data_IF_117419545183
#
_entry.id   IF_117419545183
#
_cell.length_a   1.000
_cell.length_b   1.000
_cell.length_c   1.000
_cell.angle_alpha   90.00
_cell.angle_beta   90.00
_cell.angle_gamma   90.00
#
_symmetry.space_group_name_H-M   'P 1'
#
loop_
_entity.id
_entity.type
_entity.pdbx_description
1 polymer ?
#
# COMPACT_ATOMS: atom_id res chain seq x y z
N UNK A 1 2.97 73.20 -29.17
CA UNK A 1 2.81 71.72 -29.44
C UNK A 1 3.47 70.84 -29.26
N UNK A 2 5.05 70.60 -28.89
CA UNK A 2 5.93 69.71 -28.28
C UNK A 2 5.55 68.68 -27.47
N UNK A 3 3.78 69.36 -26.34
CA UNK A 3 4.04 68.49 -25.16
C UNK A 3 2.99 67.28 -25.43
N UNK A 4 2.30 67.53 -26.44
CA UNK A 4 0.94 66.89 -26.78
C UNK A 4 1.37 65.38 -27.49
N UNK A 5 2.87 65.66 -28.52
CA UNK A 5 3.28 64.66 -28.58
C UNK A 5 3.93 63.43 -27.63
N UNK A 6 4.22 64.03 -27.00
CA UNK A 6 4.95 62.90 -26.16
C UNK A 6 3.96 61.90 -25.08
N UNK A 7 2.90 62.65 -24.72
CA UNK A 7 1.79 61.74 -24.31
C UNK A 7 1.22 60.53 -25.26
N UNK A 8 1.25 60.92 -26.33
CA UNK A 8 0.64 59.90 -27.89
C UNK A 8 1.53 58.54 -27.93
N UNK A 9 2.94 59.18 -27.31
CA UNK A 9 4.03 57.88 -27.50
C UNK A 9 3.99 57.19 -26.39
N UNK A 10 4.02 57.96 -25.37
CA UNK A 10 3.53 56.68 -23.87
C UNK A 10 3.05 55.96 -23.87
N UNK A 11 1.25 56.75 -24.22
CA UNK A 11 0.30 55.48 -24.38
C UNK A 11 0.24 54.82 -25.33
N UNK A 12 1.08 54.89 -26.75
CA UNK A 12 1.12 54.05 -27.16
C UNK A 12 1.92 52.86 -27.32
N UNK A 13 3.22 53.27 -26.45
CA UNK A 13 4.25 51.93 -25.87
C UNK A 13 3.27 51.50 -24.67
N UNK A 14 2.79 51.79 -23.84
CA UNK A 14 1.75 51.14 -22.95
C UNK A 14 0.82 50.42 -23.37
N UNK A 15 0.25 50.95 -24.15
CA UNK A 15 -0.42 49.88 -25.20
C UNK A 15 -0.19 48.85 -26.26
N UNK A 16 1.44 48.89 -26.61
CA UNK A 16 1.91 48.05 -27.32
C UNK A 16 2.46 47.25 -26.29
N UNK A 17 3.15 47.29 -24.76
CA UNK A 17 3.32 46.63 -23.99
C UNK A 17 2.39 45.83 -23.38
N UNK A 18 0.98 46.05 -22.91
CA UNK A 18 -0.14 45.25 -22.61
C UNK A 18 -0.62 44.17 -23.41
N UNK A 19 -0.34 44.74 -24.98
CA UNK A 19 -0.70 44.05 -25.86
C UNK A 19 0.38 42.74 -26.69
N UNK A 20 1.58 43.12 -26.32
CA UNK A 20 2.45 41.97 -25.84
C UNK A 20 2.52 41.02 -24.06
N UNK A 21 2.00 41.96 -23.65
CA UNK A 21 1.74 40.94 -22.51
C UNK A 21 0.31 40.07 -22.94
N UNK A 22 -0.98 40.76 -23.38
CA UNK A 22 -1.75 40.05 -23.22
C UNK A 22 -2.19 38.93 -24.77
N UNK A 23 -0.84 38.80 -25.49
CA UNK A 23 -0.76 38.03 -26.53
C UNK A 23 0.51 36.39 -25.66
N UNK A 24 1.09 37.06 -24.35
CA UNK A 24 1.70 35.13 -24.29
C UNK A 24 0.18 34.55 -24.01
N UNK A 25 -0.74 33.71 -25.14
CA UNK A 25 -0.86 32.70 -25.30
C UNK A 25 -0.20 31.71 -24.94
N UNK A 26 -0.94 30.78 -23.59
CA UNK A 26 -0.42 29.66 -23.18
C UNK A 26 0.35 28.56 -24.65
N UNK A 27 1.38 28.89 -24.99
CA UNK A 27 2.04 28.69 -26.25
C UNK A 27 2.94 27.13 -25.90
N UNK A 28 2.81 26.21 -26.13
CA UNK A 28 3.64 25.35 -25.50
C UNK A 28 4.59 25.24 -26.16
N UNK A 29 5.48 24.75 -25.71
CA UNK A 29 6.82 24.88 -26.23
C UNK A 29 7.56 23.92 -26.87
N UNK A 30 7.54 24.23 -28.68
CA UNK A 30 7.56 23.76 -29.94
C UNK A 30 8.64 22.15 -29.64
N UNK A 31 8.99 22.15 -28.65
CA UNK A 31 9.77 20.71 -28.43
C UNK A 31 8.83 19.94 -27.54
N UNK A 32 8.43 20.03 -26.58
CA UNK A 32 7.10 19.39 -26.44
C UNK A 32 5.69 19.32 -27.00
N UNK A 33 5.48 20.00 -28.04
CA UNK A 33 4.55 19.88 -29.27
C UNK A 33 5.40 18.46 -29.86
N UNK A 34 6.43 18.54 -30.56
CA UNK A 34 6.77 17.42 -31.05
C UNK A 34 7.21 16.12 -29.98
N UNK A 35 7.81 16.38 -29.16
CA UNK A 35 7.58 15.22 -28.26
C UNK A 35 6.45 14.16 -28.18
N UNK A 36 5.01 14.93 -28.15
CA UNK A 36 3.83 14.43 -28.14
C UNK A 36 3.87 13.26 -29.50
N UNK A 37 3.99 14.44 -30.71
CA UNK A 37 4.13 13.74 -32.18
C UNK A 37 4.52 12.51 -31.98
N UNK A 38 5.72 12.73 -31.56
CA UNK A 38 7.09 11.05 -31.48
C UNK A 38 6.59 10.38 -30.94
N UNK A 39 5.69 10.59 -29.36
CA UNK A 39 4.73 9.94 -28.64
C UNK A 39 3.63 8.98 -29.74
N UNK A 40 2.93 9.56 -30.43
CA UNK A 40 1.81 9.14 -31.38
C UNK A 40 2.46 8.07 -31.99
N UNK A 41 3.55 8.66 -33.01
CA UNK A 41 4.48 8.04 -33.32
C UNK A 41 4.48 6.23 -33.41
N UNK A 42 5.45 6.50 -31.54
CA UNK A 42 6.06 5.47 -31.03
C UNK A 42 4.82 4.44 -30.66
N UNK A 43 3.73 5.22 -30.28
CA UNK A 43 2.54 3.92 -29.98
C UNK A 43 1.89 3.21 -31.14
N UNK A 44 2.23 3.82 -32.42
CA UNK A 44 1.68 3.08 -33.41
C UNK A 44 0.54 3.84 -34.02
N UNK A 45 0.44 4.87 -34.02
CA UNK A 45 -0.86 6.07 -34.17
C UNK A 45 -1.85 5.43 -33.72
N UNK A 46 -2.32 5.60 -32.22
CA UNK A 46 -3.46 4.74 -32.19
C UNK A 46 -4.76 5.77 -32.66
N UNK A 47 -6.01 4.91 -32.82
CA UNK A 47 -7.07 5.97 -32.82
C UNK A 47 -7.38 6.92 -31.99
N UNK A 48 -7.05 6.55 -30.83
CA UNK A 48 -7.20 7.83 -29.82
C UNK A 48 -6.57 9.37 -29.75
N UNK A 49 -5.13 8.75 -30.97
CA UNK A 49 -4.48 10.50 -31.29
C UNK A 49 -4.99 10.71 -33.18
N UNK A 50 -5.51 10.15 -32.69
CA UNK A 50 -6.14 10.10 -34.93
C UNK A 50 -5.96 11.80 -34.69
N UNK A 51 -6.65 12.82 -33.94
CA UNK A 51 -6.93 14.06 -34.29
C UNK A 51 -5.23 15.25 -34.77
N UNK A 52 -3.74 14.11 -33.87
CA UNK A 52 -2.94 15.09 -33.47
C UNK A 52 -2.11 14.82 -34.72
N UNK A 53 -1.68 16.27 -34.97
CA UNK A 53 -0.83 16.69 -36.04
C UNK A 53 -0.19 17.77 -36.07
N UNK A 54 0.59 18.60 -36.27
CA UNK A 54 1.77 19.79 -36.80
C UNK A 54 1.23 20.74 -36.74
N UNK A 55 -0.32 20.83 -36.58
CA UNK A 55 -0.73 22.02 -36.28
C UNK A 55 -2.05 21.74 -34.64
N UNK A 56 -1.46 20.73 -33.97
CA UNK A 56 -2.55 20.56 -32.96
C UNK A 56 -2.31 21.27 -31.74
N UNK A 57 -2.92 22.72 -31.55
CA UNK A 57 -2.79 23.32 -30.28
C UNK A 57 -3.09 22.35 -28.88
N UNK A 58 -1.65 21.50 -28.71
CA UNK A 58 -2.16 20.73 -27.84
C UNK A 58 -3.05 21.18 -26.60
N UNK A 59 -2.44 22.33 -25.88
CA UNK A 59 -3.24 22.73 -24.47
C UNK A 59 -4.22 22.96 -24.36
N UNK A 60 -4.93 24.01 -25.83
CA UNK A 60 -6.21 24.01 -26.06
C UNK A 60 -7.59 23.12 -26.50
N UNK A 61 -6.84 21.76 -26.30
CA UNK A 61 -7.77 20.37 -27.01
C UNK A 61 -8.77 20.31 -25.60
N UNK A 62 -9.99 19.59 -25.89
CA UNK A 62 -10.83 19.64 -24.43
C UNK A 62 -10.73 18.44 -24.24
N UNK A 63 -10.72 18.19 -22.66
CA UNK A 63 -10.66 17.09 -21.81
C UNK A 63 -11.80 16.28 -22.41
N UNK A 64 -10.79 15.22 -22.83
CA UNK A 64 -12.19 13.52 -23.12
C UNK A 64 -11.61 12.61 -22.00
N UNK A 65 -12.56 11.70 -22.07
CA UNK A 65 -12.28 10.42 -21.12
C UNK A 65 -11.38 9.87 -21.53
N UNK A 66 -10.93 9.88 -22.65
CA UNK A 66 -9.60 9.01 -23.39
C UNK A 66 -8.61 9.54 -23.42
N UNK A 67 -8.26 10.81 -24.08
CA UNK A 67 -7.89 12.11 -23.90
C UNK A 67 -7.50 13.60 -22.93
N UNK A 68 -6.52 13.64 -22.35
CA UNK A 68 -6.59 14.94 -21.97
C UNK A 68 -5.24 15.46 -21.91
N UNK A 69 -4.54 16.36 -22.44
CA UNK A 69 -3.17 17.39 -22.15
C UNK A 69 -3.40 18.33 -21.52
N UNK A 70 -2.82 18.39 -20.37
CA UNK A 70 -3.20 19.60 -19.53
C UNK A 70 -1.55 20.41 -19.34
N UNK A 71 -1.81 21.71 -19.47
CA UNK A 71 -0.73 22.46 -19.54
C UNK A 71 -0.49 23.45 -18.15
N UNK A 72 0.62 23.79 -17.68
CA UNK A 72 0.66 24.40 -17.52
C UNK A 72 1.97 25.69 -17.77
N UNK A 73 1.53 26.87 -17.80
CA UNK A 73 2.54 27.96 -18.87
C UNK A 73 2.36 27.44 -20.12
N UNK A 74 4.03 26.88 -20.54
CA UNK A 74 4.56 26.61 -21.56
C UNK A 74 4.83 24.59 -21.49
N UNK A 75 4.77 24.32 -19.96
CA UNK A 75 4.88 23.03 -20.16
C UNK A 75 3.77 22.42 -19.74
N UNK A 76 3.85 20.96 -20.65
CA UNK A 76 2.65 19.58 -20.78
C UNK A 76 2.82 19.22 -18.87
N UNK A 77 1.78 19.44 -18.04
CA UNK A 77 2.25 18.55 -16.93
C UNK A 77 1.23 17.54 -16.41
N UNK A 78 0.08 17.54 -17.57
CA UNK A 78 -1.00 16.54 -17.74
C UNK A 78 -0.80 15.61 -18.82
N UNK A 79 -0.71 14.40 -19.37
CA UNK A 79 -0.94 13.61 -19.97
C UNK A 79 -2.09 12.45 -20.02
N UNK A 80 -2.45 12.10 -20.67
CA UNK A 80 -3.80 11.18 -20.14
C UNK A 80 -4.31 10.60 -21.42
N UNK A 81 -3.61 9.65 -21.87
CA UNK A 81 -3.91 8.56 -23.18
C UNK A 81 -4.70 6.72 -22.55
N UNK A 82 -5.69 6.91 -22.65
CA UNK A 82 -6.11 5.82 -22.74
C UNK A 82 -7.05 4.99 -24.38
N UNK A 83 -6.43 4.12 -24.28
CA UNK A 83 -6.95 3.66 -25.67
C UNK A 83 -7.99 2.37 -25.75
N UNK A 84 -8.15 1.27 -26.34
CA UNK A 84 -9.05 0.20 -26.55
C UNK A 84 -8.72 -0.51 -25.78
N UNK A 85 -9.58 -1.26 -24.62
CA UNK A 85 -9.40 -2.29 -23.40
C UNK A 85 -8.96 -4.04 -24.33
N UNK A 86 -9.04 -3.75 -25.53
CA UNK A 86 -8.80 -4.98 -26.14
C UNK A 86 -7.92 -4.55 -27.54
N UNK A 87 -6.99 -3.11 -26.94
CA UNK A 87 -5.77 -3.08 -28.15
C UNK A 87 -4.67 -4.27 -27.88
N UNK A 88 -4.40 -4.50 -28.50
CA UNK A 88 -3.07 -5.93 -28.87
C UNK A 88 -1.96 -4.97 -28.50
N UNK A 89 -0.78 -6.09 -28.40
CA UNK A 89 0.52 -5.49 -28.22
C UNK A 89 0.72 -4.66 -29.22
N UNK A 90 1.48 -3.71 -29.28
CA UNK A 90 2.42 -2.75 -30.17
C UNK A 90 3.45 -3.80 -30.68
N UNK A 91 3.92 -3.18 -31.80
CA UNK A 91 4.39 -4.45 -32.95
C UNK A 91 6.18 -4.49 -32.39
N UNK A 92 6.73 -5.37 -32.45
CA UNK A 92 7.89 -5.93 -32.59
C UNK A 92 8.99 -4.90 -32.39
N UNK A 93 8.91 -3.89 -33.11
CA UNK A 93 9.77 -2.46 -33.26
C UNK A 93 9.30 -1.54 -32.36
N UNK A 94 8.40 -1.77 -31.22
CA UNK A 94 7.95 -0.83 -30.10
C UNK A 94 9.66 -1.36 -29.01
N UNK A 95 9.99 -0.67 -28.24
CA UNK A 95 10.87 -0.19 -27.38
C UNK A 95 10.58 0.00 -26.19
N UNK A 96 10.63 -0.38 -24.98
CA UNK A 96 9.42 0.45 -23.85
C UNK A 96 10.92 1.49 -23.44
N UNK A 97 12.06 1.16 -23.76
CA UNK A 97 12.79 2.56 -23.17
C UNK A 97 13.24 3.73 -24.30
N UNK A 98 12.93 3.17 -25.38
CA UNK A 98 13.35 4.08 -26.29
C UNK A 98 11.62 5.39 -25.99
N UNK A 99 10.64 4.70 -25.57
CA UNK A 99 9.25 5.29 -25.41
C UNK A 99 9.48 6.09 -24.13
N UNK A 100 10.14 5.26 -23.02
CA UNK A 100 10.50 6.69 -21.74
C UNK A 100 11.24 7.56 -22.21
N UNK A 101 12.11 7.41 -22.99
CA UNK A 101 13.12 8.30 -23.46
C UNK A 101 12.82 9.41 -23.66
N UNK A 102 11.60 9.60 -24.69
CA UNK A 102 11.27 10.36 -25.53
C UNK A 102 10.18 10.65 -24.20
N UNK A 103 8.91 10.24 -23.81
CA UNK A 103 8.51 10.30 -22.50
C UNK A 103 8.89 11.59 -21.25
N UNK A 104 10.66 11.08 -20.79
CA UNK A 104 11.28 12.31 -20.47
C UNK A 104 11.41 13.73 -21.31
N UNK A 105 10.98 13.87 -22.28
CA UNK A 105 11.13 15.10 -22.27
C UNK A 105 10.60 16.31 -22.09
N UNK A 106 9.31 15.32 -21.09
CA UNK A 106 8.44 16.47 -20.48
C UNK A 106 8.60 16.29 -19.00
N UNK A 107 9.67 17.06 -18.22
CA UNK A 107 9.63 16.91 -17.35
C UNK A 107 9.01 17.53 -15.95
N UNK A 108 7.70 18.68 -16.27
CA UNK A 108 7.03 18.75 -15.56
C UNK A 108 5.88 17.99 -15.45
N UNK A 109 6.15 16.77 -16.08
CA UNK A 109 4.70 16.03 -15.81
C UNK A 109 4.56 15.50 -14.23
N UNK A 110 3.50 15.68 -13.82
CA UNK A 110 3.02 15.26 -12.68
C UNK A 110 1.92 14.39 -12.84
N UNK A 111 1.26 14.30 -14.05
CA UNK A 111 0.19 13.26 -14.22
C UNK A 111 0.67 12.28 -15.67
N UNK A 112 0.88 11.36 -15.19
CA UNK A 112 1.45 10.51 -16.85
C UNK A 112 -0.09 9.02 -16.41
N UNK A 113 -0.87 8.88 -17.07
CA UNK A 113 -2.00 7.71 -16.94
C UNK A 113 -1.83 7.24 -19.08
N UNK A 114 -1.29 6.16 -19.05
CA UNK A 114 -1.17 5.29 -20.11
C UNK A 114 -1.74 3.83 -20.14
N UNK A 115 -2.86 4.25 -20.37
CA UNK A 115 -3.88 2.65 -20.15
C UNK A 115 -4.29 2.60 -21.19
N UNK A 116 -4.39 0.92 -21.66
CA UNK A 116 -5.01 0.02 -22.29
C UNK A 116 -4.16 0.21 -24.02
N UNK A 117 -2.52 0.72 -24.04
CA UNK A 117 -2.40 1.23 -25.15
C UNK A 117 -1.35 -0.13 -25.91
N UNK A 118 -1.29 -1.14 -25.09
CA UNK A 118 -0.53 -2.32 -25.51
C UNK A 118 1.01 -2.45 -25.49
N UNK A 119 1.34 -1.17 -24.53
CA UNK A 119 2.97 -1.59 -23.98
C UNK A 119 3.06 -2.64 -23.61
N UNK A 120 4.56 -2.94 -23.90
CA UNK A 120 4.89 -4.23 -23.34
C UNK A 120 6.84 -4.03 -23.34
N UNK A 121 6.67 -4.88 -22.20
CA UNK A 121 8.33 -5.14 -22.48
C UNK A 121 8.33 -4.25 -20.39
N UNK A 122 9.55 -4.55 -19.89
CA UNK A 122 9.60 -4.52 -18.47
C UNK A 122 9.56 -2.67 -18.34
N UNK A 123 9.35 -2.32 -16.97
CA UNK A 123 8.72 -1.02 -17.04
C UNK A 123 10.57 -0.70 -16.86
N UNK A 124 10.59 0.92 -17.32
CA UNK A 124 11.70 1.01 -17.61
C UNK A 124 12.12 2.08 -16.23
N UNK A 125 12.80 1.99 -15.75
CA UNK A 125 13.51 3.02 -14.56
C UNK A 125 13.86 4.48 -14.85
N UNK A 126 14.17 4.78 -16.20
CA UNK A 126 14.16 6.04 -16.96
C UNK A 126 12.76 6.85 -16.26
N UNK A 127 11.68 6.05 -16.14
CA UNK A 127 10.64 7.06 -15.48
C UNK A 127 10.66 8.11 -14.03
N UNK A 128 12.04 7.51 -13.14
CA UNK A 128 12.14 8.49 -12.22
C UNK A 128 12.96 9.70 -12.54
N UNK A 129 13.13 10.22 -13.92
CA UNK A 129 13.56 11.48 -14.46
C UNK A 129 12.51 12.48 -14.38
N UNK A 130 11.21 11.89 -14.32
CA UNK A 130 9.95 12.82 -14.02
C UNK A 130 9.97 12.98 -12.42
N UNK A 131 10.52 13.93 -12.38
CA UNK A 131 11.02 14.40 -10.37
C UNK A 131 9.75 14.51 -9.79
N UNK A 132 8.96 15.49 -10.96
CA UNK A 132 7.22 16.08 -10.33
C UNK A 132 6.11 15.39 -10.40
N UNK A 133 6.71 13.96 -10.86
CA UNK A 133 5.18 12.89 -10.62
C UNK A 133 4.57 12.38 -9.56
N UNK A 134 3.04 12.81 -9.53
CA UNK A 134 2.23 12.64 -8.41
C UNK A 134 1.60 11.76 -8.86
N UNK A 135 1.31 10.81 -9.77
CA UNK A 135 0.28 10.08 -10.84
C UNK A 135 0.73 9.51 -11.63
N UNK A 136 0.95 8.02 -11.49
CA UNK A 136 1.25 7.14 -12.33
C UNK A 136 0.50 6.07 -12.53
N UNK A 137 -0.25 5.57 -13.38
CA UNK A 137 -1.12 5.06 -14.40
C UNK A 137 -0.78 4.29 -15.10
N UNK A 138 -0.65 2.95 -15.37
CA UNK A 138 0.02 2.18 -16.23
C UNK A 138 -0.72 0.97 -16.80
N UNK A 139 -1.89 1.05 -16.19
CA UNK A 139 -3.15 -0.40 -16.24
C UNK A 139 -3.30 -0.78 -17.89
N UNK A 140 -3.83 -2.05 -17.96
CA UNK A 140 -4.20 -2.44 -18.43
C UNK A 140 -3.18 -2.59 -19.56
N UNK A 141 -1.87 -3.04 -20.08
CA UNK A 141 -0.91 -3.28 -20.60
C UNK A 141 -0.32 -4.73 -20.61
N UNK A 142 0.57 -4.52 -21.34
CA UNK A 142 1.69 -6.07 -21.38
C UNK A 142 3.01 -5.69 -20.23
N UNK A 143 3.18 -4.72 -19.80
CA UNK A 143 3.99 -4.67 -18.75
C UNK A 143 4.52 -6.04 -18.48
N UNK A 144 6.06 -6.21 -18.03
CA UNK A 144 6.33 -7.32 -17.44
C UNK A 144 7.65 -7.02 -16.48
N UNK A 145 8.18 -8.52 -16.10
CA UNK A 145 9.10 -8.12 -15.02
C UNK A 145 9.10 -7.27 -13.62
N UNK A 146 9.70 -6.96 -12.96
CA UNK A 146 10.00 -6.05 -11.82
C UNK A 146 9.76 -4.89 -11.65
N UNK A 147 9.04 -4.23 -10.59
CA UNK A 147 9.03 -3.10 -10.23
C UNK A 147 10.31 -1.95 -10.53
N UNK A 148 11.06 -1.56 -11.02
CA UNK A 148 12.19 -0.92 -11.26
C UNK A 148 12.89 -0.23 -9.80
N UNK A 149 14.06 -0.81 -9.03
CA UNK A 149 14.48 0.49 -8.01
C UNK A 149 14.49 1.73 -8.38
N UNK A 150 14.82 2.03 -9.16
CA UNK A 150 14.86 3.68 -9.83
C UNK A 150 13.93 4.85 -9.29
N UNK A 151 12.17 3.82 -9.51
CA UNK A 151 11.28 4.42 -8.98
C UNK A 151 11.30 4.90 -7.36
N UNK A 152 12.03 4.49 -6.80
CA UNK A 152 12.34 4.65 -5.52
C UNK A 152 12.14 6.86 -4.95
N UNK A 153 12.90 6.96 -5.99
CA UNK A 153 13.46 8.59 -5.99
C UNK A 153 11.87 9.76 -6.23
N UNK A 154 11.15 9.09 -6.74
CA UNK A 154 9.56 9.94 -7.07
C UNK A 154 9.26 9.85 -5.87
N UNK A 155 9.53 10.97 -4.86
CA UNK A 155 8.66 11.13 -3.48
C UNK A 155 7.49 12.22 -3.37
N UNK A 156 6.96 12.34 -4.78
CA UNK A 156 6.18 13.31 -4.90
C UNK A 156 4.95 12.18 -5.52
N UNK A 157 4.84 10.74 -5.80
CA UNK A 157 4.07 9.84 -5.89
C UNK A 157 2.92 10.06 -4.99
N UNK A 158 1.94 10.29 -5.65
CA UNK A 158 0.65 9.76 -4.51
C UNK A 158 0.36 8.66 -5.10
N UNK A 159 -0.02 8.43 -6.19
CA UNK A 159 -0.94 7.23 -6.60
C UNK A 159 -0.38 6.65 -7.47
N UNK A 160 0.23 5.70 -7.56
CA UNK A 160 0.85 4.01 -8.60
C UNK A 160 -0.64 2.99 -8.99
N UNK A 161 -0.13 3.81 -9.96
CA UNK A 161 -1.89 2.10 -10.51
C UNK A 161 -0.82 1.53 -11.44
N UNK A 162 -0.10 0.19 -11.22
CA UNK A 162 0.25 -0.69 -12.62
C UNK A 162 -1.41 -2.07 -12.96
N UNK A 163 -2.23 -1.84 -12.62
CA UNK A 163 -3.66 -3.04 -12.32
C UNK A 163 -2.99 -3.70 -13.84
N UNK A 164 -3.58 -5.13 -14.01
CA UNK A 164 -3.96 -5.75 -15.60
C UNK A 164 -2.75 -5.46 -16.47
N UNK A 165 -1.71 -6.18 -15.73
CA UNK A 165 -0.33 -6.74 -16.24
C UNK A 165 0.19 -7.65 -16.01
N UNK A 166 1.78 -7.79 -16.99
CA UNK A 166 2.07 -9.03 -16.73
C UNK A 166 3.66 -9.07 -15.36
N UNK A 167 3.46 -8.15 -14.84
CA UNK A 167 4.94 -7.43 -14.05
C UNK A 167 4.81 -8.70 -12.98
N UNK A 168 5.70 -9.42 -12.81
CA UNK A 168 6.11 -10.09 -11.68
C UNK A 168 7.18 -9.93 -10.48
N UNK A 169 7.63 -11.38 -9.93
CA UNK A 169 8.56 -11.14 -8.55
C UNK A 169 7.88 -10.85 -7.54
N UNK A 170 9.10 -10.16 -6.65
CA UNK A 170 8.21 -9.24 -5.25
C UNK A 170 8.30 -8.11 -5.27
N UNK A 171 7.50 -7.62 -4.70
CA UNK A 171 7.08 -6.21 -4.47
C UNK A 171 8.18 -5.73 -3.64
N UNK A 172 9.13 -4.43 -4.37
CA UNK A 172 10.12 -3.94 -3.47
C UNK A 172 9.61 -3.06 -2.12
N UNK A 173 10.51 -3.04 -1.03
CA UNK A 173 10.18 -2.73 0.36
C UNK A 173 10.46 -1.51 0.43
N UNK A 174 11.12 -0.56 -0.81
CA UNK A 174 11.61 0.92 -1.00
C UNK A 174 9.63 1.58 -1.52
N UNK A 175 8.96 0.45 -1.78
CA UNK A 175 7.66 1.50 -2.01
C UNK A 175 6.92 1.84 -0.63
N UNK A 176 7.24 1.14 0.72
CA UNK A 176 6.90 1.48 1.74
C UNK A 176 7.79 2.45 2.30
N UNK A 177 8.59 3.07 1.62
CA UNK A 177 9.04 4.16 2.11
C UNK A 177 8.90 5.63 1.12
N UNK A 178 7.47 5.63 0.12
CA UNK A 178 7.27 6.86 -0.18
C UNK A 178 6.55 7.42 0.30
N UNK A 179 6.87 8.91 0.62
CA UNK A 179 6.21 9.47 1.64
C UNK A 179 4.44 9.91 2.02
N UNK A 180 4.23 10.14 0.42
CA UNK A 180 3.35 10.55 0.29
C UNK A 180 2.16 9.55 -0.42
N UNK A 181 2.52 8.35 -0.98
CA UNK A 181 1.60 7.54 -1.27
C UNK A 181 0.10 7.08 -0.70
N UNK A 182 -0.53 7.77 -1.47
CA UNK A 182 -2.21 7.12 -1.19
C UNK A 182 -2.58 6.06 -1.93
N UNK A 183 -2.34 6.05 -2.85
CA UNK A 183 -3.01 4.93 -3.65
C UNK A 183 -1.87 3.80 -4.49
N UNK A 184 -1.93 2.87 -3.92
CA UNK A 184 -1.16 1.15 -4.42
C UNK A 184 -1.85 0.53 -5.12
N UNK A 185 -2.08 0.58 -6.43
CA UNK A 185 -2.96 -0.61 -7.01
C UNK A 185 -1.93 -1.49 -8.10
N UNK A 186 -1.84 -2.77 -7.82
CA UNK A 186 -0.83 -3.77 -8.19
C UNK A 186 -1.99 -4.87 -8.79
N UNK A 187 -3.35 -4.85 -8.29
CA UNK A 187 -4.05 -6.00 -9.11
C UNK A 187 -3.93 -6.83 -10.71
N UNK A 188 -4.30 -7.89 -10.79
CA UNK A 188 -4.36 -8.66 -12.15
C UNK A 188 -2.48 -8.66 -12.99
N UNK A 189 -1.95 -9.30 -11.77
CA UNK A 189 -0.49 -9.36 -12.07
C UNK A 189 0.16 -10.77 -11.72
N UNK A 190 1.27 -10.90 -11.49
CA UNK A 190 2.10 -11.64 -11.50
C UNK A 190 3.32 -12.07 -9.95
N UNK A 191 2.65 -10.79 -9.44
CA UNK A 191 3.20 -10.49 -8.19
C UNK A 191 3.64 -11.71 -6.88
N UNK A 192 4.37 -12.27 -6.45
CA UNK A 192 4.78 -13.14 -5.57
C UNK A 192 5.56 -12.92 -4.33
N UNK A 193 5.96 -13.66 -3.40
CA UNK A 193 6.38 -13.84 -2.16
C UNK A 193 5.41 -13.20 -1.23
N UNK A 194 6.11 -12.47 0.07
CA UNK A 194 4.99 -12.11 0.95
C UNK A 194 4.89 -10.29 0.99
N UNK A 195 3.91 -9.83 1.56
CA UNK A 195 4.17 -8.56 1.72
C UNK A 195 4.90 -7.68 2.78
N UNK A 196 5.33 -6.23 2.00
CA UNK A 196 6.55 -5.89 2.48
C UNK A 196 6.40 -5.38 3.69
N UNK A 197 6.81 -5.55 4.74
CA UNK A 197 6.72 -5.25 6.21
C UNK A 197 6.77 -3.65 5.97
N UNK A 198 7.69 -3.11 5.36
CA UNK A 198 7.19 -1.93 5.36
C UNK A 198 6.27 -0.86 4.57
N UNK A 199 5.25 -1.82 4.33
CA UNK A 199 3.96 -0.96 3.78
C UNK A 199 3.28 -0.61 5.06
N UNK A 200 3.70 -1.01 6.36
CA UNK A 200 3.22 -0.56 7.73
C UNK A 200 3.54 1.11 7.96
N UNK A 201 4.30 1.31 7.01
CA UNK A 201 4.62 2.86 7.48
C UNK A 201 3.63 3.93 5.99
N UNK A 202 3.28 3.55 5.54
CA UNK A 202 3.16 4.21 4.39
C UNK A 202 1.41 4.91 4.94
N UNK A 203 1.83 5.89 5.96
CA UNK A 203 0.83 6.87 6.76
C UNK A 203 -0.36 7.67 6.11
N UNK A 204 0.06 7.87 4.71
CA UNK A 204 -0.94 8.48 3.92
C UNK A 204 -2.08 7.48 3.02
N UNK A 205 -1.57 6.16 2.99
CA UNK A 205 -2.30 5.11 2.72
C UNK A 205 -3.67 5.11 2.60
N UNK A 206 -4.49 5.31 1.82
CA UNK A 206 -6.19 5.11 1.62
C UNK A 206 -6.41 3.82 1.08
N UNK A 207 -5.41 3.24 -0.14
CA UNK A 207 -6.12 2.17 -1.13
C UNK A 207 -5.38 1.14 -1.15
N UNK A 208 -5.14 0.29 -0.84
CA UNK A 208 -4.28 -0.97 -1.13
C UNK A 208 -5.18 -2.23 -1.67
N UNK A 209 -4.48 -2.10 -3.14
CA UNK A 209 -5.35 -3.12 -4.03
C UNK A 209 -4.17 -4.28 -4.92
N UNK A 210 -4.15 -5.32 -4.11
CA UNK A 210 -3.02 -5.75 -4.42
C UNK A 210 -4.30 -7.80 -4.83
N UNK A 211 -5.64 -7.80 -5.04
CA UNK A 211 -6.06 -8.67 -5.59
C UNK A 211 -5.64 -9.48 -7.01
N UNK A 212 -6.02 -10.62 -7.06
CA UNK A 212 -5.27 -11.36 -8.17
C UNK A 212 -3.80 -11.29 -8.32
N UNK A 213 -3.22 -11.79 -7.64
CA UNK A 213 -1.68 -11.91 -7.87
C UNK A 213 -1.27 -13.68 -6.84
N UNK A 214 -0.15 -13.50 -7.10
CA UNK A 214 0.15 -14.86 -5.74
C UNK A 214 1.46 -14.74 -4.64
N UNK A 215 0.62 -13.76 -3.88
CA UNK A 215 1.18 -13.37 -3.28
C UNK A 215 0.99 -14.36 -1.58
N UNK A 216 2.01 -14.64 -0.72
CA UNK A 216 2.12 -15.49 0.50
C UNK A 216 2.09 -14.96 2.03
N UNK A 217 2.00 -15.79 3.02
CA UNK A 217 2.95 -15.20 4.61
C UNK A 217 1.74 -14.49 4.53
N UNK A 218 1.68 -13.76 5.92
CA UNK A 218 0.91 -12.98 7.05
C UNK A 218 1.13 -11.76 6.28
N UNK A 219 0.47 -10.78 6.36
CA UNK A 219 -0.19 -9.72 6.39
C UNK A 219 0.39 -8.48 7.18
N UNK A 220 1.15 -7.69 6.95
CA UNK A 220 1.88 -6.71 8.21
C UNK A 220 0.72 -6.11 8.86
N UNK A 221 1.21 -5.78 10.23
CA UNK A 221 0.51 -4.86 10.49
C UNK A 221 -0.14 -3.35 10.21
N UNK A 222 -1.17 -3.41 9.66
CA UNK A 222 -1.90 -2.01 9.23
C UNK A 222 -2.78 -1.38 10.03
N UNK A 223 -2.51 -1.51 11.60
CA UNK A 223 -3.19 -0.63 12.53
C UNK A 223 -2.99 0.77 12.87
N UNK A 224 -1.65 1.05 12.28
CA UNK A 224 -1.47 2.40 11.85
C UNK A 224 -1.61 3.10 11.16
N UNK A 225 -1.89 2.64 10.07
CA UNK A 225 -2.74 3.36 8.58
C UNK A 225 -4.12 3.96 8.57
N UNK A 226 -4.13 4.97 9.68
CA UNK A 226 -5.10 5.71 9.98
C UNK A 226 -6.32 6.17 9.03
N UNK A 227 -5.59 6.62 7.77
CA UNK A 227 -6.55 6.46 6.39
C UNK A 227 -6.24 5.56 5.41
N UNK A 228 -6.32 4.50 5.96
CA UNK A 228 -6.66 3.05 5.66
C UNK A 228 -8.14 3.01 5.04
N UNK A 229 -8.81 3.64 3.98
CA UNK A 229 -10.29 2.98 3.32
C UNK A 229 -10.66 1.76 2.80
N UNK A 230 -9.80 1.66 1.50
CA UNK A 230 -9.78 -0.07 1.10
C UNK A 230 -8.74 -0.38 1.40
N UNK A 231 -8.82 -2.19 1.94
CA UNK A 231 -8.31 -3.25 1.91
C UNK A 231 -9.07 -3.96 0.90
N UNK A 232 -8.26 -4.17 -0.11
CA UNK A 232 -8.16 -5.60 -1.31
C UNK A 232 -7.18 -6.33 -1.44
N UNK A 233 -7.58 -7.49 -0.67
CA UNK A 233 -6.33 -8.84 -1.22
C UNK A 233 -6.73 -10.09 -1.66
N UNK A 234 -8.26 -10.09 -2.56
CA UNK A 234 -8.48 -11.24 -3.11
C UNK A 234 -7.78 -11.90 -3.78
N UNK A 235 -7.77 -13.19 -3.75
CA UNK A 235 -7.42 -13.89 -4.54
C UNK A 235 -5.79 -14.19 -4.60
N UNK A 236 -5.10 -14.43 -3.64
CA UNK A 236 -3.62 -14.71 -3.32
C UNK A 236 -3.73 -15.92 -2.40
N UNK A 237 -2.63 -15.98 -1.65
CA UNK A 237 -2.73 -17.55 -0.93
C UNK A 237 -1.87 -16.72 0.41
N UNK A 238 -2.32 -15.56 0.99
CA UNK A 238 -2.12 -14.69 2.49
C UNK A 238 -3.16 -15.60 3.16
N UNK A 239 -2.60 -15.46 4.43
CA UNK A 239 -2.94 -15.78 5.70
C UNK A 239 -1.41 -16.21 6.89
N UNK A 240 -1.70 -17.44 7.63
CA UNK A 240 -3.31 -17.52 8.34
C UNK A 240 -4.16 -16.75 9.00
N UNK A 241 -3.07 -15.79 9.76
CA UNK A 241 -3.79 -14.76 10.58
C UNK A 241 -4.93 -13.68 10.16
N UNK A 242 -5.93 -13.44 10.45
CA UNK A 242 -6.48 -11.84 10.11
C UNK A 242 -5.75 -10.67 10.10
N UNK A 243 -5.86 -9.87 8.88
CA UNK A 243 -4.91 -8.94 9.15
C UNK A 243 -5.19 -7.89 10.05
N UNK A 244 -4.45 -7.28 11.06
CA UNK A 244 -4.83 -5.91 11.78
C UNK A 244 -4.79 -4.74 11.21
N UNK A 245 -5.95 -4.02 10.81
CA UNK A 245 -5.84 -2.83 10.33
C UNK A 245 -6.48 -2.05 11.18
N UNK A 246 -6.68 -0.15 10.37
CA UNK A 246 -7.51 0.87 11.50
C UNK A 246 -8.82 0.89 11.40
N UNK A 247 -9.47 1.29 12.24
CA UNK A 247 -11.33 1.69 12.30
C UNK A 247 -12.02 2.22 10.94
N UNK A 248 -11.09 2.80 10.34
CA UNK A 248 -11.51 3.32 9.31
C UNK A 248 -11.82 2.99 7.99
N UNK A 249 -11.59 1.70 7.98
CA UNK A 249 -11.58 1.34 7.10
C UNK A 249 -13.38 0.93 6.43
N UNK A 250 -13.68 1.23 5.24
CA UNK A 250 -14.53 1.00 3.89
C UNK A 250 -14.89 -0.13 3.99
N UNK A 251 -13.65 -0.56 2.76
CA UNK A 251 -13.89 -2.04 2.23
C UNK A 251 -12.72 -2.67 2.69
N UNK A 252 -12.77 -4.31 2.97
CA UNK A 252 -11.93 -4.97 3.35
C UNK A 252 -12.48 -6.26 2.31
N UNK A 253 -11.64 -6.69 1.48
CA UNK A 253 -11.51 -7.79 0.67
C UNK A 253 -10.53 -8.48 0.32
N UNK A 254 -11.16 -10.12 1.37
CA UNK A 254 -10.15 -10.96 1.90
C UNK A 254 -10.45 -12.20 1.64
N UNK A 255 -11.42 -12.67 -0.07
CA UNK A 255 -11.71 -13.61 -0.23
C UNK A 255 -10.68 -14.22 -1.00
N UNK A 256 -10.61 -15.51 -1.67
CA UNK A 256 -10.26 -16.58 -2.07
C UNK A 256 -8.57 -16.89 -1.81
N UNK A 257 -8.58 -16.63 -0.45
CA UNK A 257 -6.97 -17.16 0.31
C UNK A 257 -6.94 -18.30 1.49
N UNK A 258 -6.00 -18.28 2.22
CA UNK A 258 -5.48 -19.18 2.83
C UNK A 258 -5.90 -18.65 4.39
N UNK A 259 -6.63 -17.94 5.04
CA UNK A 259 -6.83 -17.22 6.20
C UNK A 259 -7.40 -18.56 7.27
N UNK A 260 -7.54 -18.47 8.45
CA UNK A 260 -7.69 -19.75 9.20
C UNK A 260 -7.88 -19.28 10.56
N UNK A 261 -7.74 -18.08 11.21
CA UNK A 261 -7.62 -17.54 12.53
C UNK A 261 -9.54 -17.74 12.62
N UNK A 262 -9.98 -17.39 13.74
CA UNK A 262 -11.06 -16.62 13.97
C UNK A 262 -11.38 -15.00 13.60
N UNK A 263 -12.29 -14.46 13.43
CA UNK A 263 -12.73 -13.34 13.07
C UNK A 263 -12.42 -12.50 14.29
N UNK A 264 -11.54 -11.69 14.43
CA UNK A 264 -11.64 -10.96 15.30
C UNK A 264 -12.93 -10.31 16.37
N UNK A 265 -13.41 -9.65 17.24
CA UNK A 265 -14.46 -9.25 17.88
C UNK A 265 -14.44 -7.85 17.41
N UNK A 266 -13.16 -7.14 17.42
CA UNK A 266 -12.86 -5.83 17.28
C UNK A 266 -13.40 -5.70 15.74
N UNK A 267 -13.78 -6.19 15.28
CA UNK A 267 -14.05 -5.99 13.31
C UNK A 267 -15.57 -5.78 13.91
N UNK A 268 -17.14 -5.88 15.22
CA UNK A 268 -17.76 -4.99 15.15
C UNK A 268 -17.24 -3.89 15.25
N UNK A 269 -16.36 -3.25 16.29
CA UNK A 269 -16.11 -1.91 16.04
C UNK A 269 -16.10 -0.89 14.80
N UNK A 270 -15.82 -1.04 13.62
CA UNK A 270 -15.53 -0.71 12.30
C UNK A 270 -16.90 -0.03 11.52
N UNK A 271 -17.23 0.61 12.68
CA UNK A 271 -18.08 1.25 11.94
C UNK A 271 -18.70 2.33 10.93
N UNK A 272 -17.50 2.36 10.19
CA UNK A 272 -17.17 2.93 8.63
C UNK A 272 -17.38 1.61 7.30
N UNK A 273 -17.33 0.42 8.17
CA UNK A 273 -17.42 -0.55 6.95
C UNK A 273 -18.66 -0.99 6.27
N UNK A 274 -18.51 -0.95 5.15
CA UNK A 274 -19.71 -0.52 4.05
C UNK A 274 -19.56 -2.36 3.42
N UNK A 275 -18.63 -2.46 3.06
CA UNK A 275 -17.92 -4.21 2.19
C UNK A 275 -16.79 -4.88 3.10
N UNK A 276 -17.58 -6.27 3.95
CA UNK A 276 -16.88 -6.91 4.26
C UNK A 276 -16.88 -8.76 3.33
N UNK A 277 -16.16 -8.82 2.77
CA UNK A 277 -16.12 -9.99 1.74
C UNK A 277 -14.90 -11.10 2.17
N UNK A 278 -15.21 -12.01 3.22
CA UNK A 278 -14.15 -12.91 3.84
C UNK A 278 -14.15 -14.62 3.14
N UNK A 279 -14.95 -14.41 1.79
CA UNK A 279 -15.47 -15.79 1.33
C UNK A 279 -14.20 -16.37 0.70
N UNK A 280 -14.65 -18.01 0.43
CA UNK A 280 -13.37 -18.49 -0.12
C UNK A 280 -12.15 -18.69 0.53
N UNK A 281 -12.41 -18.95 2.16
CA UNK A 281 -11.06 -19.25 3.15
C UNK A 281 -11.44 -20.15 3.92
N UNK A 282 -10.47 -20.42 5.34
CA UNK A 282 -10.67 -21.31 6.14
C UNK A 282 -10.79 -20.52 7.42
N UNK A 283 -11.00 -19.57 7.93
CA UNK A 283 -12.00 -18.67 9.00
C UNK A 283 -12.42 -19.76 9.92
N UNK A 284 -12.20 -19.64 11.16
CA UNK A 284 -12.76 -20.80 12.39
C UNK A 284 -13.36 -19.91 13.35
N UNK A 285 -13.79 -20.38 14.43
CA UNK A 285 -14.61 -20.21 15.45
C UNK A 285 -16.23 -19.29 15.25
N UNK A 286 -16.74 -19.00 16.32
CA UNK A 286 -17.92 -18.17 16.22
C UNK A 286 -17.65 -16.90 15.18
N UNK A 287 -18.83 -17.18 14.75
CA UNK A 287 -19.50 -15.76 13.69
C UNK A 287 -19.66 -14.54 14.82
N UNK A 288 -19.09 -13.43 14.12
CA UNK A 288 -19.24 -12.42 15.67
C UNK A 288 -20.57 -11.95 14.76
N UNK A 289 -21.91 -12.48 15.46
CA UNK A 289 -22.95 -11.28 14.80
C UNK A 289 -23.33 -10.39 14.48
N UNK A 290 -22.57 -9.45 15.24
CA UNK A 290 -22.74 -8.03 15.86
C UNK A 290 -22.14 -7.59 14.29
N UNK A 291 -21.44 -8.39 13.10
CA UNK A 291 -21.41 -7.91 11.74
C UNK A 291 -22.41 -7.50 11.19
N UNK A 292 -23.56 -8.08 11.54
CA UNK A 292 -25.49 -7.75 10.60
C UNK A 292 -25.36 -6.72 11.26
N UNK A 293 -25.14 -5.75 12.18
CA UNK A 293 -25.51 -4.64 12.60
C UNK A 293 -24.66 -3.45 12.93
N UNK A 294 -23.64 -3.30 12.12
CA UNK A 294 -22.77 -2.28 11.61
C UNK A 294 -23.54 -1.32 10.93
N UNK A 295 -23.35 0.01 11.55
CA UNK A 295 -24.25 1.30 10.65
C UNK A 295 -24.00 1.33 9.92
N UNK A 296 -22.52 1.01 8.97
CA UNK A 296 -22.42 1.40 7.84
C UNK A 296 -22.51 -0.17 6.79
N UNK A 297 -22.65 -0.95 7.25
CA UNK A 297 -22.52 -2.39 6.49
C UNK A 297 -23.82 -2.17 5.00
N UNK A 298 -23.14 -2.44 4.03
CA UNK A 298 -24.06 -2.84 3.11
C UNK A 298 -23.92 -4.23 2.23
N UNK A 299 -23.06 -4.70 2.29
CA UNK A 299 -22.37 -6.17 1.94
C UNK A 299 -21.30 -6.48 2.65
N UNK A 300 -21.91 -8.17 3.11
CA UNK A 300 -21.60 -9.04 4.10
C UNK A 300 -21.29 -10.63 3.18
N UNK A 301 -20.01 -10.82 2.99
CA UNK A 301 -20.26 -12.20 2.50
C UNK A 301 -18.97 -12.98 3.06
N UNK A 302 -19.22 -13.88 3.98
CA UNK A 302 -18.45 -15.06 4.93
C UNK A 302 -18.64 -16.24 3.98
N UNK A 303 -19.28 -16.87 2.88
CA UNK A 303 -19.58 -17.81 2.76
C UNK A 303 -18.15 -18.72 2.11
N UNK A 304 -18.44 -20.52 2.51
CA UNK A 304 -17.24 -21.00 2.19
C UNK A 304 -16.15 -21.11 3.26
N UNK A 305 -16.69 -20.80 3.98
CA UNK A 305 -15.55 -20.47 5.88
C UNK A 305 -15.95 -22.62 6.44
N UNK A 306 -15.18 -22.26 7.69
CA UNK A 306 -15.61 -23.14 8.26
C UNK A 306 -15.90 -22.36 9.70
N UNK A 307 -16.88 -21.72 9.93
CA UNK A 307 -17.26 -20.81 11.14
C UNK A 307 -18.44 -21.50 11.74
N UNK A 308 -18.55 -21.49 12.74
CA UNK A 308 -19.35 -22.09 13.89
C UNK A 308 -20.42 -20.73 14.36
N UNK A 309 -20.85 -21.20 15.48
CA UNK A 309 -22.25 -20.25 16.37
C UNK A 309 -23.53 -20.75 16.20
N UNK A 310 -23.96 -20.26 16.89
CA UNK A 310 -25.52 -19.89 16.79
C UNK A 310 -26.04 -19.16 16.93
N UNK A 311 -27.11 -18.71 15.55
CA UNK A 311 -27.31 -17.97 15.24
C UNK A 311 -28.99 -17.54 16.17
N UNK A 312 -29.25 -16.47 16.12
CA UNK A 312 -30.40 -16.40 17.24
C UNK A 312 -31.23 -15.36 16.42
N UNK A 313 -32.50 -15.38 16.16
CA UNK A 313 -33.64 -15.39 15.64
C UNK A 313 -33.87 -13.68 16.08
N UNK A 314 -33.43 -12.96 17.43
CA UNK A 314 -33.83 -12.03 18.02
C UNK A 314 -32.57 -11.23 17.38
N UNK A 315 -31.68 -10.98 16.56
CA UNK A 315 -30.90 -10.25 15.95
C UNK A 315 -31.56 -8.84 15.53
N UNK A 316 -30.55 -8.14 15.75
CA UNK A 316 -31.20 -6.74 14.66
C UNK A 316 -30.04 -6.94 13.37
N UNK A 317 -30.49 -6.19 12.34
CA UNK A 317 -29.73 -6.10 10.85
C UNK A 317 -29.56 -4.67 10.51
N UNK A 318 -28.41 -4.14 10.15
CA UNK A 318 -28.17 -2.75 9.43
C UNK A 318 -29.46 -3.12 8.37
N UNK A 319 -30.07 -2.06 8.45
CA UNK A 319 -31.14 -1.75 7.20
C UNK A 319 -30.72 -1.84 5.88
N UNK A 320 -29.89 -1.18 5.62
CA UNK A 320 -29.34 -0.99 4.56
C UNK A 320 -28.37 -2.03 3.85
N UNK A 321 -28.29 -3.12 4.88
CA UNK A 321 -27.58 -4.24 4.65
C UNK A 321 -28.20 -5.25 3.48
N UNK A 322 -28.05 -4.55 2.03
CA UNK A 322 -28.49 -5.22 0.74
C UNK A 322 -28.20 -7.03 0.44
N UNK A 323 -26.59 -7.45 0.86
CA UNK A 323 -26.11 -8.69 0.03
C UNK A 323 -25.81 -9.12 1.64
N UNK A 324 -25.97 -10.54 1.90
CA UNK A 324 -25.41 -11.34 2.82
C UNK A 324 -25.50 -13.04 2.29
N UNK A 325 -23.97 -13.77 2.42
CA UNK A 325 -23.82 -14.43 2.06
C UNK A 325 -22.92 -15.22 3.21
N UNK A 326 -24.18 -16.13 4.33
CA UNK A 326 -23.56 -16.97 5.28
C UNK A 326 -23.02 -18.47 4.85
N UNK A 327 -23.37 -18.97 3.08
CA UNK A 327 -23.46 -19.90 2.80
C UNK A 327 -22.32 -20.88 3.08
N UNK A 328 -22.48 -22.39 2.98
CA UNK A 328 -20.99 -23.33 2.83
C UNK A 328 -20.25 -22.90 4.37
N UNK A 329 -20.90 -22.79 5.81
CA UNK A 329 -20.27 -22.78 6.51
C UNK A 329 -20.95 -23.80 8.13
N UNK A 330 -20.76 -23.65 9.09
CA UNK A 330 -21.19 -24.68 10.12
C UNK A 330 -22.17 -23.80 11.19
N UNK A 331 -22.37 -23.17 10.94
CA UNK A 331 -23.66 -22.29 11.29
C UNK A 331 -24.89 -23.09 11.95
N UNK A 332 -25.04 -22.85 13.46
CA UNK A 332 -26.46 -23.89 13.91
C UNK A 332 -27.55 -22.18 14.48
N UNK A 333 -28.36 -22.99 15.22
CA UNK A 333 -29.93 -22.45 15.09
C UNK A 333 -30.57 -21.97 14.12
N UNK A 334 -31.55 -20.71 14.11
CA UNK A 334 -31.97 -19.73 13.40
C UNK A 334 -31.31 -19.14 12.18
N UNK A 335 -31.79 -19.02 11.49
CA UNK A 335 -31.73 -17.24 10.77
C UNK A 335 -32.48 -16.51 11.15
N UNK A 336 -31.67 -15.41 11.42
CA UNK A 336 -32.59 -14.30 12.09
C UNK A 336 -33.59 -13.49 11.40
N UNK A 337 -34.90 -13.10 11.89
CA UNK A 337 -36.46 -12.48 11.81
C UNK A 337 -35.51 -11.35 10.64
N UNK A 338 -34.65 -10.67 11.16
CA UNK A 338 -34.14 -9.37 10.12
C UNK A 338 -34.03 -9.94 9.15
N UNK A 339 -33.31 -11.12 9.01
CA UNK A 339 -32.77 -11.51 7.39
C UNK A 339 -33.93 -12.61 6.54
N UNK A 340 -34.83 -12.67 7.28
CA UNK A 340 -36.05 -13.57 6.87
C UNK A 340 -37.15 -12.32 5.70
N UNK A 341 -37.23 -11.29 7.10
CA UNK A 341 -38.21 -10.47 6.57
C UNK A 341 -37.94 -9.50 5.09
N UNK A 342 -38.93 -10.18 4.40
CA UNK A 342 -38.59 -9.23 3.24
C UNK A 342 -38.52 -7.96 3.28
N UNK A 343 -37.44 -7.84 3.10
CA UNK A 343 -36.96 -6.27 2.60
C UNK A 343 -36.73 -6.08 1.27
N UNK A 344 -37.67 -5.29 0.39
CA UNK A 344 -37.33 -4.80 -0.98
C UNK A 344 -35.86 -5.05 -1.27
N UNK A 345 -35.31 -6.17 -2.25
CA UNK A 345 -34.10 -6.24 -2.53
C UNK A 345 -32.89 -6.42 -1.49
N UNK A 346 -33.18 -7.01 -0.87
CA UNK A 346 -31.96 -7.84 0.24
C UNK A 346 -31.53 -9.29 -0.66
N UNK A 347 -30.58 -9.46 -1.03
CA UNK A 347 -30.15 -10.94 -1.19
C UNK A 347 -29.78 -11.85 -0.09
N UNK A 348 -30.02 -12.69 0.25
CA UNK A 348 -29.53 -13.78 1.96
C UNK A 348 -29.58 -14.75 0.70
N UNK A 349 -28.61 -15.43 1.41
CA UNK A 349 -27.48 -16.70 1.22
C UNK A 349 -27.19 -17.71 2.13
N UNK A 350 -27.83 -18.82 2.29
CA UNK A 350 -27.27 -19.26 3.67
C UNK A 350 -27.38 -20.80 3.60
N UNK A 351 -28.01 -21.61 2.96
CA UNK A 351 -26.84 -22.81 2.07
C UNK A 351 -25.86 -23.54 2.79
N UNK A 352 -25.96 -24.75 2.87
CA UNK A 352 -24.99 -25.65 3.41
C UNK A 352 -24.43 -25.13 5.00
N UNK A 353 -25.18 -25.04 5.81
CA UNK A 353 -24.69 -24.87 7.27
C UNK A 353 -25.30 -25.78 7.77
N UNK A 354 -25.44 -25.82 9.81
CA UNK A 354 -26.09 -26.65 10.51
C UNK A 354 -27.19 -25.91 11.16
N UNK A 355 -28.06 -25.26 9.92
CA UNK A 355 -29.05 -24.33 10.65
C UNK A 355 -30.77 -25.61 11.06
N UNK A 356 -31.48 -24.85 11.38
CA UNK A 356 -32.79 -25.99 12.45
C UNK A 356 -33.41 -25.60 11.15
N UNK A 357 -33.71 -24.44 10.51
CA UNK A 357 -34.83 -24.55 9.34
C UNK A 357 -34.63 -25.31 8.57
N UNK A 358 -36.28 -25.75 8.19
CA UNK A 358 -36.02 -26.99 7.03
C UNK A 358 -36.27 -27.04 5.95
N UNK A 359 -34.85 -26.02 5.11
CA UNK A 359 -34.53 -26.01 3.99
C UNK A 359 -33.99 -26.82 3.46
N UNK A 360 -34.17 -27.68 2.61
CA UNK A 360 -33.60 -28.66 1.54
C UNK A 360 -31.95 -29.17 1.44
N UNK A 361 -31.32 -27.72 1.43
CA UNK A 361 -29.78 -27.33 1.28
C UNK A 361 -28.87 -27.37 2.56
N UNK A 362 -29.38 -28.07 3.80
CA UNK A 362 -28.41 -27.78 5.14
C UNK A 362 -27.53 -28.61 4.76
N UNK A 363 -26.79 -28.89 5.48
CA UNK A 363 -25.56 -29.95 5.69
C UNK A 363 -26.55 -31.55 6.80
N UNK A 364 -26.50 -32.29 6.32
CA UNK A 364 -26.97 -33.70 6.78
C UNK A 364 -26.73 -33.69 8.69
N UNK A 365 -27.86 -34.10 9.77
CA UNK A 365 -27.60 -34.15 11.12
C UNK A 365 -26.37 -35.19 11.25
N UNK A 366 -25.94 -36.26 10.52
CA UNK A 366 -25.02 -36.86 10.68
C UNK A 366 -23.51 -36.04 11.16
N UNK A 367 -23.81 -34.80 10.17
CA UNK A 367 -22.50 -34.20 9.85
C UNK A 367 -21.90 -32.88 11.00
N UNK A 368 -23.57 -32.46 10.89
CA UNK A 368 -23.53 -31.42 12.14
C UNK A 368 -23.18 -31.91 13.86
N UNK A 369 -23.92 -33.08 13.96
CA UNK A 369 -23.13 -33.57 15.15
C UNK A 369 -21.84 -33.67 15.59
N UNK A 370 -20.79 -33.47 14.73
CA UNK A 370 -19.78 -34.02 14.69
C UNK A 370 -19.06 -32.78 15.15
N UNK A 371 -19.17 -32.12 16.14
CA UNK A 371 -18.27 -30.65 16.57
C UNK A 371 -16.94 -30.91 16.82
N UNK A 372 -16.68 -32.01 17.08
CA UNK A 372 -15.07 -32.30 17.46
C UNK A 372 -14.44 -31.75 15.94
N UNK A 373 -15.28 -32.15 14.64
CA UNK A 373 -14.36 -31.59 13.03
C UNK A 373 -14.30 -30.07 13.25
N UNK A 374 -15.14 -29.17 14.08
CA UNK A 374 -14.36 -27.97 14.36
C UNK A 374 -14.05 -27.40 15.23
N UNK A 375 -13.38 -28.27 16.56
CA UNK A 375 -12.81 -27.67 17.46
C UNK A 375 -11.44 -28.35 16.57
N UNK A 376 -11.20 -29.39 16.31
CA UNK A 376 -9.67 -30.14 15.92
C UNK A 376 -8.92 -28.97 14.69
N UNK A 377 -9.40 -27.88 14.30
CA UNK A 377 -8.34 -27.02 13.39
C UNK A 377 -8.86 -25.94 14.63
N UNK A 378 -8.51 -25.08 15.51
CA UNK A 378 -8.00 -24.07 15.92
C UNK A 378 -6.59 -23.83 15.86
N UNK A 379 -6.24 -23.10 15.27
CA UNK A 379 -4.94 -22.11 14.88
C UNK A 379 -3.72 -23.17 16.21
N UNK A 380 -2.80 -23.58 15.93
CA UNK A 380 -2.10 -23.93 17.11
C UNK A 380 -1.66 -22.56 17.23
N UNK A 381 -2.16 -22.44 18.52
CA UNK A 381 -1.35 -21.20 19.41
C UNK A 381 0.32 -21.63 19.00
N UNK A 382 1.18 -20.79 18.38
CA UNK A 382 2.69 -20.51 18.72
C UNK A 382 2.12 -20.53 20.39
N UNK A 383 3.06 -21.95 20.77
CA UNK A 383 2.92 -21.81 22.53
C UNK A 383 3.97 -21.06 22.53
N UNK A 384 3.73 -19.69 23.12
CA UNK A 384 4.77 -19.01 24.05
C UNK A 384 5.32 -19.91 24.92
N UNK A 385 6.84 -19.52 24.59
CA UNK A 385 7.42 -20.53 25.42
C UNK A 385 7.14 -19.80 26.44
N UNK A 386 6.42 -20.27 27.77
CA UNK A 386 6.05 -19.81 28.90
C UNK A 386 7.36 -20.48 29.24
N UNK A 387 8.46 -19.77 29.56
CA UNK A 387 9.55 -19.70 30.20
C UNK A 387 9.35 -19.84 31.65
N UNK A 388 9.69 -21.79 31.76
CA UNK A 388 9.39 -21.86 33.02
C UNK A 388 9.58 -21.03 34.09
N UNK A 389 8.97 -20.69 35.22
CA UNK A 389 9.61 -20.25 36.39
C UNK A 389 10.70 -20.29 37.15
N UNK A 390 11.34 -21.94 37.14
CA UNK A 390 12.20 -23.18 36.95
C UNK A 390 13.51 -21.82 36.25
N UNK A 391 13.68 -22.00 34.74
CA UNK A 391 14.15 -21.17 33.98
C UNK A 391 14.39 -19.75 34.31
N UNK A 392 13.57 -18.87 34.69
CA UNK A 392 13.92 -17.93 35.36
C UNK A 392 14.40 -17.60 36.47
N UNK A 393 14.44 -18.17 37.95
CA UNK A 393 14.80 -18.37 39.16
C UNK A 393 16.38 -19.05 38.32
N UNK A 394 16.64 -19.86 38.28
CA UNK A 394 17.95 -20.00 37.34
C UNK A 394 18.86 -19.12 36.45
N UNK A 395 18.10 -18.52 36.37
CA UNK A 395 18.80 -16.99 35.25
C UNK A 395 19.05 -16.11 36.01
N UNK A 396 18.09 -16.06 37.16
CA UNK A 396 18.23 -15.24 38.08
C UNK A 396 19.67 -15.38 39.10
N UNK A 397 19.38 -16.99 39.58
CA UNK A 397 20.23 -17.09 40.63
C UNK A 397 21.91 -17.23 39.96
N UNK A 398 21.74 -17.63 38.91
CA UNK A 398 22.99 -17.40 37.91
C UNK A 398 23.98 -16.38 37.61
N UNK A 399 22.83 -15.14 37.75
CA UNK A 399 23.05 -13.58 37.56
C UNK A 399 23.38 -13.17 39.11
N UNK A 400 23.09 -13.18 40.28
CA UNK A 400 23.67 -13.63 41.21
C UNK A 400 24.64 -14.05 41.55
N UNK A 401 25.05 -15.08 41.49
CA UNK A 401 26.36 -16.07 41.75
C UNK A 401 27.33 -15.47 40.64
N UNK A 402 27.18 -14.79 39.51
CA UNK A 402 27.93 -14.38 38.33
C UNK A 402 28.41 -12.55 39.03
N UNK A 403 27.79 -12.28 39.82
CA UNK A 403 27.56 -10.80 40.17
C UNK A 403 28.51 -10.65 41.40
N UNK A 404 27.96 -11.78 42.46
CA UNK A 404 29.24 -12.11 43.84
C UNK A 404 30.48 -12.33 43.06
N UNK A 405 31.00 -13.02 42.49
CA UNK A 405 32.01 -13.72 41.93
C UNK A 405 33.12 -12.62 41.48
N UNK A 406 32.44 -11.65 40.88
CA UNK A 406 33.00 -10.60 40.29
C UNK A 406 33.46 -9.61 41.28
N UNK A 407 32.31 -9.29 42.03
CA UNK A 407 32.78 -8.46 43.33
C UNK A 407 34.05 -8.41 44.11
N UNK A 408 33.99 -10.13 44.73
CA UNK A 408 35.09 -11.10 45.18
C UNK A 408 35.90 -10.89 44.23
N UNK A 409 36.18 -10.69 43.25
CA UNK A 409 37.35 -11.12 42.34
C UNK A 409 38.06 -9.35 41.92
N UNK A 410 37.07 -8.40 42.22
CA UNK A 410 37.32 -6.92 41.97
C UNK A 410 38.47 -6.57 43.67
N UNK A 411 37.56 -7.16 44.94
CA UNK A 411 38.13 -7.13 45.93
C UNK A 411 39.30 -7.64 46.80
N UNK A 412 39.36 -8.58 46.02
CA UNK A 412 41.40 -9.65 46.19
C UNK A 412 42.06 -8.76 44.82
N UNK A 413 41.52 -8.07 43.92
CA UNK A 413 42.70 -7.53 43.04
C UNK A 413 42.90 -6.09 43.81
N UNK A 414 41.78 -5.44 44.84
CA UNK A 414 42.56 -4.02 45.35
C UNK A 414 43.01 -4.50 46.56
N UNK A 415 42.71 -5.75 47.54
CA UNK A 415 43.64 -5.85 48.58
C UNK A 415 45.12 -6.19 48.03
N UNK A 416 45.21 -6.78 46.81
CA UNK A 416 46.74 -7.30 45.58
C UNK A 416 47.33 -5.61 45.76
N UNK A 417 46.79 -5.10 45.42
CA UNK A 417 47.48 -3.52 45.16
C UNK A 417 47.56 -2.81 46.39
N UNK A 418 46.67 -2.48 47.36
CA UNK A 418 47.44 -2.21 49.12
C UNK A 418 47.98 -3.01 49.11
N UNK A 419 48.19 -4.32 49.37
CA UNK A 419 49.69 -5.23 49.42
C UNK A 419 50.85 -4.59 48.79
N UNK A 420 50.89 -4.20 48.15
CA UNK A 420 52.25 -3.79 46.91
C UNK A 420 52.33 -1.83 47.45
N UNK A 421 51.60 -1.51 48.35
CA UNK A 421 51.63 0.21 48.32
C UNK A 421 52.50 -0.13 49.84
N UNK A 422 52.35 -0.62 50.47
CA UNK A 422 53.51 -0.66 51.69
C UNK A 422 54.93 -0.99 52.19
N UNK A 423 55.26 -1.22 50.90
CA UNK A 423 56.52 -1.54 50.64
C UNK A 423 57.48 -0.20 50.24
N UNK A 424 57.36 0.72 50.11
CA UNK A 424 58.60 1.91 49.33
C UNK A 424 57.94 3.22 50.14
N UNK A 425 58.58 3.61 51.07
CA UNK A 425 58.69 4.68 51.81
C UNK A 425 60.39 4.98 52.14
N UNK A 426 61.03 5.58 51.82
CA UNK A 426 62.11 6.37 52.29
C UNK A 426 62.36 7.54 51.14
N UNK A 427 63.20 8.35 51.94
CA UNK A 427 62.64 9.88 51.06
C UNK A 427 64.12 10.63 50.70
N UNK A 428 63.79 11.58 49.81
CA UNK A 428 65.17 12.57 49.34
C UNK A 428 64.65 13.42 48.58
N UNK A 429 64.42 14.83 49.47
CA UNK A 429 64.70 16.20 48.80
C UNK A 429 64.87 16.77 47.57
N UNK A 430 63.72 17.55 47.07
CA UNK A 430 64.25 18.67 46.70
C UNK A 430 65.11 19.19 45.11
N UNK A 431 64.88 19.37 44.34
CA UNK A 431 64.83 20.72 43.52
C UNK A 431 63.99 21.59 42.58
N UNK A 432 63.89 22.86 42.71
CA UNK A 432 62.69 23.68 42.22
C UNK A 432 63.07 23.95 40.49
N UNK A 433 61.84 24.50 39.53
CA UNK A 433 62.21 25.16 38.74
C UNK A 433 61.55 25.37 38.15
N UNK A 434 60.95 26.03 37.54
CA UNK A 434 60.46 27.41 36.50
C UNK A 434 59.94 26.42 35.07
N UNK A 435 59.12 26.69 34.19
CA UNK A 435 58.63 27.64 33.09
C UNK A 435 58.09 26.69 31.87
N UNK A 436 56.57 27.16 31.88
CA UNK A 436 56.15 28.18 30.97
C UNK A 436 55.78 27.08 29.40
N UNK A 437 55.17 26.70 28.71
CA UNK A 437 54.47 27.36 27.64
C UNK A 437 54.42 26.52 26.57
N UNK A 438 53.33 26.04 26.13
CA UNK A 438 52.79 26.66 24.78
C UNK A 438 52.26 25.55 24.09
N UNK A 439 50.96 25.81 23.52
CA UNK A 439 50.56 25.05 22.18
C UNK A 439 50.84 24.26 21.41
N UNK A 440 49.60 24.04 21.32
CA UNK A 440 48.62 23.26 19.72
C UNK A 440 48.92 21.75 19.45
N UNK A 441 47.45 21.60 19.06
CA UNK A 441 46.68 20.93 17.67
C UNK A 441 47.03 19.68 17.24
N UNK A 442 46.71 19.44 16.90
CA UNK A 442 45.80 18.37 15.31
C UNK A 442 46.48 17.21 15.21
N UNK A 443 45.09 16.47 15.24
CA UNK A 443 44.17 15.61 13.88
C UNK A 443 44.78 14.06 13.42
N UNK A 444 43.54 13.81 13.20
CA UNK A 444 43.33 12.24 11.98
C UNK A 444 43.80 10.95 12.52
N UNK A 445 43.48 10.52 12.48
CA UNK A 445 42.80 9.75 11.29
C UNK A 445 42.67 7.93 11.80
N UNK A 446 41.67 7.16 11.45
CA UNK A 446 41.89 5.72 10.82
C UNK A 446 41.82 4.60 11.26
N UNK A 447 40.90 4.16 11.69
CA UNK A 447 40.21 3.21 10.87
C UNK A 447 38.98 2.87 11.25
#
# INVERSE_FOLDING_TARGET
MARASRFSQCTLLVLAYILLQVNHSEQLQSSQAQTLLRIQGLLNNPAVLSSWNITTEFCNTEPTSSLTVVCYEESITQLHIVGNKRAPMLPLSFSMDSFVTTLVKLPDLKVLRLVSLGLWGPLSGKISRLSSLEILNMSSNFLNGAIPQELSILTSLQTLILDENMLAGRVPDWLGSLPILAVLSLRNNMFNGTLPDSFSYLENLRVLALSNNHFYGEVPDFSGLTYLQVLDLENNALGPQFPKVGKKLVTMILSKNKFRSAIPAEVSSYYQLQRLDLSSNRFVGPFPQALLSLPSITYLNIADNKLTGKLFDDLSCNPELGFVDLSSNLLTGQLPNCLLAGSKNRVVLYARNCLAAGNENQHPLSFCQNEALAVGILPLQKKQKQVSKAVLALSIIGGIIGGISLVVIAFLLVRRTKSKQTMKKTPTRLIQENASTGYTSKFLSDA
#
